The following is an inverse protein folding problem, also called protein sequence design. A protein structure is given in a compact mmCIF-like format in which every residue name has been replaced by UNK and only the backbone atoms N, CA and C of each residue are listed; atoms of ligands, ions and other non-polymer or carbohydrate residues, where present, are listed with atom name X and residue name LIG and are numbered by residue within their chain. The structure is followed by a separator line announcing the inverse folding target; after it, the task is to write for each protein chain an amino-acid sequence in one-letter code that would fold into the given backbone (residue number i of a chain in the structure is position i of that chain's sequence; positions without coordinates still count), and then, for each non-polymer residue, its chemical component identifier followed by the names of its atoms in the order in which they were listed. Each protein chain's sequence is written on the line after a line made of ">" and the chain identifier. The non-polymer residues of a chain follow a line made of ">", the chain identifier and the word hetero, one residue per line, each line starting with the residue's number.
data_IF_292588340645
#
_entry.id   IF_292588340645
#
_cell.length_a   1.000
_cell.length_b   1.000
_cell.length_c   1.000
_cell.angle_alpha   90.00
_cell.angle_beta   90.00
_cell.angle_gamma   90.00
#
_symmetry.space_group_name_H-M   'P 1'
#
loop_
_entity.id
_entity.type
_entity.pdbx_description
1 polymer ?
#
# COMPACT_ATOMS: atom_id res chain seq x y z
N UNK A 1 -23.33 -0.14 7.29
CA UNK A 1 -23.30 -1.65 6.53
C UNK A 1 -21.80 -1.89 6.38
N UNK A 2 -20.80 -0.68 6.12
CA UNK A 2 -19.34 -0.92 5.66
C UNK A 2 -18.59 -1.15 7.38
N UNK A 3 -19.16 -0.44 7.87
CA UNK A 3 -18.37 -0.44 8.88
C UNK A 3 -19.21 -1.40 10.02
N UNK A 4 -20.01 -2.18 9.80
CA UNK A 4 -21.19 -3.14 10.57
C UNK A 4 -20.31 -4.45 10.02
N UNK A 5 -19.87 -4.91 9.17
CA UNK A 5 -18.67 -5.84 8.47
C UNK A 5 -17.55 -6.45 8.71
N UNK A 6 -16.76 -4.70 9.81
CA UNK A 6 -15.17 -5.17 10.16
C UNK A 6 -14.93 -4.38 9.13
N UNK A 7 -13.99 -2.94 9.62
CA UNK A 7 -13.07 -2.38 8.97
C UNK A 7 -11.48 -3.13 9.52
N UNK A 8 -10.92 -3.68 7.75
CA UNK A 8 -9.86 -4.34 8.50
C UNK A 8 -8.84 -3.16 7.74
N UNK A 9 -7.65 -3.41 8.36
CA UNK A 9 -6.28 -2.21 8.15
C UNK A 9 -5.35 -3.20 8.93
N UNK A 10 -4.41 -2.26 8.39
CA UNK A 10 -3.05 -3.03 8.79
C UNK A 10 -1.90 -2.05 9.76
N UNK A 11 -1.32 -2.48 10.95
CA UNK A 11 -0.98 -1.96 11.91
C UNK A 11 -0.04 -1.00 11.74
N UNK A 12 0.21 0.29 11.64
CA UNK A 12 1.46 1.28 10.78
C UNK A 12 3.14 0.89 11.54
N UNK A 13 3.24 -0.52 11.04
CA UNK A 13 4.67 -0.87 11.79
C UNK A 13 5.78 -0.27 10.60
N UNK A 14 6.78 0.13 11.10
CA UNK A 14 7.69 1.02 10.72
C UNK A 14 8.64 -0.40 9.60
N UNK A 15 8.73 -0.64 8.32
CA UNK A 15 9.54 -1.21 7.46
C UNK A 15 11.40 -0.83 7.95
N UNK A 16 11.44 -0.44 6.50
CA UNK A 16 13.23 0.30 6.76
C UNK A 16 12.74 1.70 6.91
N UNK A 17 14.09 2.32 7.20
CA UNK A 17 14.36 3.84 7.82
C UNK A 17 15.25 4.14 6.89
N UNK A 18 14.88 5.49 5.85
CA UNK A 18 15.83 5.64 4.89
C UNK A 18 16.86 6.53 5.38
N UNK A 19 18.55 6.22 5.29
CA UNK A 19 19.18 7.04 5.90
C UNK A 19 19.52 8.42 5.61
N UNK A 20 19.25 9.76 6.88
CA UNK A 20 19.51 11.09 6.43
C UNK A 20 18.13 11.25 6.66
N UNK A 21 16.82 10.63 6.30
CA UNK A 21 15.44 11.09 6.39
C UNK A 21 15.23 11.71 7.59
N UNK A 22 13.69 11.87 7.43
CA UNK A 22 13.09 13.02 8.65
C UNK A 22 13.01 11.68 9.58
N UNK A 23 12.63 10.38 9.56
CA UNK A 23 12.30 9.17 10.62
C UNK A 23 13.59 9.31 11.16
N UNK A 24 14.55 8.62 10.11
CA UNK A 24 16.30 8.84 10.77
C UNK A 24 16.45 10.03 11.77
N UNK A 25 15.82 11.54 11.21
CA UNK A 25 16.34 12.43 12.80
C UNK A 25 15.33 12.33 13.74
N UNK A 26 14.18 11.89 13.35
CA UNK A 26 12.89 11.76 14.63
C UNK A 26 13.08 10.15 15.35
N UNK A 27 14.71 9.50 15.25
CA UNK A 27 14.79 8.53 15.96
C UNK A 27 13.69 7.39 15.82
N UNK A 28 13.06 7.33 14.37
CA UNK A 28 12.49 5.97 14.07
C UNK A 28 13.33 4.73 13.92
N UNK A 29 12.84 3.64 14.45
CA UNK A 29 13.67 2.42 13.96
C UNK A 29 12.71 1.62 13.62
N UNK A 30 13.17 0.66 12.64
CA UNK A 30 12.32 -0.75 11.97
C UNK A 30 11.79 -1.48 13.06
N UNK A 31 10.48 -1.69 12.78
CA UNK A 31 9.85 -2.65 13.87
C UNK A 31 8.74 -1.73 14.87
N UNK A 32 8.91 -0.23 14.78
CA UNK A 32 8.13 -0.02 15.80
C UNK A 32 7.08 0.57 15.04
N UNK A 33 5.87 0.23 16.03
CA UNK A 33 4.03 1.09 15.45
C UNK A 33 4.28 2.58 15.71
N UNK A 34 3.75 2.90 14.69
CA UNK A 34 3.59 4.62 14.77
C UNK A 34 2.27 4.60 15.18
N UNK A 35 1.53 5.01 16.63
CA UNK A 35 0.27 5.07 16.87
C UNK A 35 -0.30 6.26 16.94
N UNK A 36 0.43 7.46 17.37
CA UNK A 36 -0.17 8.68 16.78
C UNK A 36 0.69 9.36 15.90
N UNK A 37 -0.26 10.55 15.55
CA UNK A 37 0.69 11.45 15.07
C UNK A 37 0.07 13.19 15.40
N UNK A 38 1.23 14.05 15.73
CA UNK A 38 0.86 15.31 17.01
C UNK A 38 -0.86 14.85 17.80
N UNK A 39 -0.96 13.77 18.29
CA UNK A 39 -1.40 13.24 19.34
C UNK A 39 -3.09 13.11 18.28
N UNK A 40 -2.91 12.83 17.63
CA UNK A 40 -4.13 12.04 16.68
C UNK A 40 -3.70 10.22 16.26
N UNK A 41 -4.83 9.81 17.15
CA UNK A 41 -4.39 8.29 16.83
C UNK A 41 -4.18 7.89 15.37
N UNK A 42 -3.24 6.98 14.84
CA UNK A 42 -3.03 6.44 13.89
C UNK A 42 -3.29 4.67 13.98
N UNK A 43 -4.74 4.12 14.41
CA UNK A 43 -4.37 2.58 14.23
C UNK A 43 -3.80 2.00 12.98
N UNK A 44 -3.96 2.31 11.87
CA UNK A 44 -3.49 1.99 10.59
C UNK A 44 -3.01 2.69 9.19
N UNK A 45 -2.11 1.96 8.45
CA UNK A 45 -1.31 2.75 7.80
C UNK A 45 -2.14 3.90 7.36
N UNK A 46 -3.68 3.87 6.68
CA UNK A 46 -4.11 4.69 5.77
C UNK A 46 -4.47 5.57 7.19
N UNK A 47 -4.52 5.85 8.55
CA UNK A 47 -4.81 7.06 9.15
C UNK A 47 -3.57 7.26 9.25
N UNK A 48 -2.59 6.76 9.69
CA UNK A 48 -1.19 7.04 9.41
C UNK A 48 -0.63 8.36 8.11
N UNK A 49 -1.26 7.95 6.89
CA UNK A 49 -0.99 8.69 5.61
C UNK A 49 -1.76 10.29 5.96
N UNK A 50 -3.37 9.69 6.08
CA UNK A 50 -4.34 10.51 6.26
C UNK A 50 -3.45 11.89 7.22
N UNK A 51 -3.55 11.69 8.28
CA UNK A 51 -2.59 12.58 9.26
C UNK A 51 -1.32 13.26 9.20
N UNK A 52 -0.82 12.66 8.06
CA UNK A 52 0.40 13.07 7.62
C UNK A 52 0.41 13.93 6.35
N UNK A 53 -0.72 13.57 5.30
CA UNK A 53 -1.04 14.63 4.55
C UNK A 53 -1.92 15.72 5.10
N UNK A 54 -2.39 16.01 6.55
CA UNK A 54 -2.82 17.03 6.88
C UNK A 54 -2.20 18.41 7.23
N UNK A 55 -0.59 17.95 7.41
CA UNK A 55 0.60 18.83 7.66
C UNK A 55 1.17 19.27 6.09
N UNK A 56 0.86 18.62 4.95
CA UNK A 56 1.07 19.55 3.77
C UNK A 56 1.43 20.68 3.70
N UNK A 57 2.09 21.47 3.40
CA UNK A 57 2.74 23.01 3.31
C UNK A 57 3.10 23.84 4.51
N UNK A 58 2.97 23.19 5.66
CA UNK A 58 3.33 23.46 7.35
C UNK A 58 4.82 23.52 7.39
N UNK A 59 4.50 24.47 8.50
CA UNK A 59 6.71 24.10 9.07
C UNK A 59 6.24 24.47 10.29
N UNK A 60 7.32 23.50 10.90
CA UNK A 60 7.06 23.67 12.54
C UNK A 60 7.31 22.06 13.04
N UNK A 61 6.86 21.58 14.19
CA UNK A 61 7.10 20.54 14.49
C UNK A 61 6.36 19.05 14.25
N UNK A 62 6.61 18.21 13.35
CA UNK A 62 6.04 16.59 13.69
C UNK A 62 6.08 15.89 14.68
N UNK A 63 5.53 15.18 15.57
CA UNK A 63 5.43 14.64 16.87
C UNK A 63 4.78 13.13 16.48
N UNK A 64 5.84 11.88 16.78
CA UNK A 64 5.07 11.16 16.48
C UNK A 64 5.14 10.21 17.80
N UNK A 65 4.37 9.48 18.02
CA UNK A 65 4.26 8.38 18.97
C UNK A 65 4.37 7.10 18.66
N UNK A 66 5.31 6.88 19.26
CA UNK A 66 5.69 5.04 18.75
C UNK A 66 5.54 4.32 20.19
N UNK A 67 5.71 2.74 19.70
CA UNK A 67 5.95 1.73 20.41
C UNK A 67 6.36 0.70 20.02
N UNK A 68 6.78 -0.47 20.11
CA UNK A 68 7.38 -1.51 20.03
C UNK A 68 6.19 -2.44 20.16
N UNK A 69 5.84 -3.33 19.15
CA UNK A 69 4.53 -4.11 19.18
C UNK A 69 4.15 -5.05 20.57
N UNK A 70 5.24 -5.30 21.24
CA UNK A 70 5.40 -6.23 22.32
C UNK A 70 5.50 -5.44 23.93
N UNK A 71 4.76 -3.97 23.53
CA UNK A 71 5.46 -3.36 24.33
C UNK A 71 4.14 -1.81 24.84
N UNK A 72 3.97 -1.73 26.24
CA UNK A 72 2.65 -0.56 25.87
C UNK A 72 3.38 0.19 26.38
N UNK A 73 4.49 0.49 26.39
CA UNK A 73 5.50 2.10 26.76
C UNK A 73 4.97 2.77 25.26
N UNK A 74 4.92 3.56 25.43
CA UNK A 74 4.85 5.00 23.68
C UNK A 74 6.07 5.82 23.85
N UNK A 75 6.85 5.63 23.08
CA UNK A 75 7.90 7.00 23.00
C UNK A 75 7.37 8.42 21.90
N UNK A 76 8.11 9.29 22.39
CA UNK A 76 7.28 10.46 21.64
C UNK A 76 8.78 10.69 21.01
N UNK A 77 8.37 10.88 19.82
CA UNK A 77 9.23 11.66 18.64
C UNK A 77 9.30 13.09 18.26
N UNK A 78 10.14 13.74 18.22
CA UNK A 78 9.59 14.98 17.36
C UNK A 78 10.85 15.48 16.31
N UNK A 79 10.54 15.60 15.24
CA UNK A 79 11.40 16.35 13.76
C UNK A 79 10.37 17.74 13.67
N UNK A 80 11.34 18.28 13.53
CA UNK A 80 11.08 19.38 12.42
C UNK A 80 10.49 19.08 10.61
N UNK A 81 9.81 19.91 10.76
CA UNK A 81 9.31 19.99 8.84
C UNK A 81 9.31 21.77 8.52
N UNK A 82 9.69 21.97 7.56
CA UNK A 82 10.07 22.66 6.51
C UNK A 82 8.65 22.85 5.30
N UNK A 83 8.12 23.94 5.13
CA UNK A 83 7.13 23.34 4.25
C UNK A 83 6.54 21.98 3.64
N UNK A 84 6.84 21.25 4.48
CA UNK A 84 6.04 19.38 4.43
C UNK A 84 5.46 19.81 3.10
N UNK A 85 6.03 18.65 2.34
CA UNK A 85 5.39 18.35 1.01
C UNK A 85 4.91 19.37 0.11
N UNK A 86 5.55 20.60 0.43
CA UNK A 86 4.84 22.13 -0.49
C UNK A 86 5.13 21.67 -2.21
N UNK A 87 4.30 22.15 -2.82
CA UNK A 87 4.34 22.22 -4.16
C UNK A 87 4.75 20.44 -4.76
N UNK A 88 4.51 19.38 -4.71
CA UNK A 88 4.82 17.69 -5.01
C UNK A 88 3.71 17.84 -5.70
N UNK A 89 3.57 17.29 -7.15
CA UNK A 89 2.58 16.86 -7.72
C UNK A 89 1.94 15.60 -7.10
N UNK A 90 2.85 14.45 -6.93
CA UNK A 90 2.22 13.23 -6.32
C UNK A 90 2.78 13.26 -4.76
N UNK A 91 2.53 13.85 -4.05
CA UNK A 91 2.98 13.65 -2.08
C UNK A 91 2.54 12.29 -2.20
N UNK A 92 3.97 11.81 -1.42
CA UNK A 92 3.83 10.45 -0.88
C UNK A 92 4.36 11.13 0.73
N UNK A 93 3.52 10.74 1.86
CA UNK A 93 3.97 10.98 2.68
C UNK A 93 5.06 10.52 3.71
N UNK A 94 5.14 9.26 3.15
CA UNK A 94 5.98 7.87 3.60
C UNK A 94 7.22 7.91 3.23
N UNK A 95 7.19 8.38 1.89
CA UNK A 95 8.01 8.40 1.13
C UNK A 95 9.33 9.76 1.62
N UNK A 96 8.60 10.66 1.83
CA UNK A 96 9.04 11.66 2.59
C UNK A 96 9.47 12.20 3.93
N UNK A 97 8.90 11.20 4.38
CA UNK A 97 9.09 10.92 6.35
C UNK A 97 10.12 10.31 6.14
N UNK A 98 10.68 9.06 4.79
CA UNK A 98 11.81 8.04 4.97
C UNK A 98 11.12 6.85 5.68
N UNK A 99 10.37 6.83 5.55
CA UNK A 99 9.74 4.92 5.72
C UNK A 99 9.18 4.54 5.24
N UNK A 100 9.52 3.15 5.02
CA UNK A 100 9.02 1.79 3.97
C UNK A 100 7.96 1.21 5.30
N UNK A 101 6.54 1.00 4.69
CA UNK A 101 5.43 0.00 5.22
C UNK A 101 6.33 -1.27 5.76
N UNK A 102 6.42 -1.96 7.07
CA UNK A 102 6.72 -3.46 7.10
C UNK A 102 5.26 -4.11 5.96
N UNK A 103 6.48 -4.93 5.30
CA UNK A 103 5.98 -6.07 4.52
C UNK A 103 6.48 -7.51 4.73
N UNK A 104 5.34 -8.41 5.26
CA UNK A 104 5.89 -10.20 5.29
C UNK A 104 6.89 -10.34 4.05
N UNK A 105 7.98 -11.20 4.34
CA UNK A 105 8.65 -11.50 3.01
C UNK A 105 8.13 -12.33 2.27
N UNK A 106 7.90 -11.96 1.08
CA UNK A 106 6.88 -12.86 0.07
C UNK A 106 8.32 -14.14 -0.05
N UNK A 107 8.06 -15.25 0.31
CA UNK A 107 8.51 -16.07 0.39
C UNK A 107 8.53 -16.89 -1.07
N UNK A 108 9.56 -17.13 -1.57
CA UNK A 108 9.81 -18.09 -3.43
C UNK A 108 8.55 -18.97 -3.32
N UNK A 109 7.03 -18.98 -2.89
CA UNK A 109 5.82 -19.65 -3.27
C UNK A 109 5.38 -19.04 -4.30
N UNK A 110 4.74 -20.47 -4.52
CA UNK A 110 3.59 -20.05 -5.97
C UNK A 110 2.48 -20.07 -5.90
N UNK A 111 2.04 -18.77 -5.31
CA UNK A 111 0.14 -19.00 -5.12
C UNK A 111 -0.74 -19.19 -6.08
N UNK A 112 -0.39 -18.74 -7.50
CA UNK A 112 -1.11 -18.75 -8.80
C UNK A 112 -0.49 -18.89 -9.44
N UNK A 113 -0.92 -19.88 -10.65
CA UNK A 113 -0.28 -20.11 -11.93
C UNK A 113 -1.54 -20.18 -13.32
N UNK A 114 -1.03 -19.56 -14.12
CA UNK A 114 -1.81 -18.87 -15.29
C UNK A 114 -2.41 -19.86 -16.27
N UNK A 115 -3.39 -20.54 -16.56
CA UNK A 115 -3.50 -21.81 -17.57
C UNK A 115 -2.79 -21.01 -18.59
N UNK A 116 -2.18 -22.51 -19.33
CA UNK A 116 -1.32 -22.30 -20.69
C UNK A 116 0.19 -21.08 -20.76
N UNK A 117 0.46 -20.72 -18.96
CA UNK A 117 1.59 -20.12 -19.36
C UNK A 117 2.63 -21.51 -19.58
N UNK A 118 4.18 -20.75 -19.40
CA UNK A 118 4.93 -21.52 -19.40
C UNK A 118 4.84 -22.70 -17.54
N UNK A 119 4.81 -21.69 -17.03
CA UNK A 119 4.62 -22.66 -15.63
C UNK A 119 3.72 -24.02 -15.75
N UNK A 120 2.35 -23.66 -16.37
CA UNK A 120 1.31 -24.45 -16.45
C UNK A 120 2.21 -25.57 -17.21
N UNK A 121 2.48 -24.83 -18.05
CA UNK A 121 3.43 -26.15 -18.95
C UNK A 121 4.50 -26.90 -18.36
N UNK A 122 5.57 -26.16 -17.60
CA UNK A 122 6.28 -27.15 -16.93
C UNK A 122 5.85 -27.63 -15.78
N UNK A 123 4.44 -27.68 -15.34
CA UNK A 123 4.04 -28.38 -14.37
C UNK A 123 4.25 -28.19 -12.66
N UNK A 124 4.56 -26.28 -12.71
CA UNK A 124 4.66 -26.03 -11.38
C UNK A 124 3.34 -25.94 -10.88
N UNK A 125 2.96 -25.54 -9.61
CA UNK A 125 1.70 -25.92 -9.21
C UNK A 125 1.16 -24.73 -8.02
N UNK A 126 0.38 -24.32 -7.44
CA UNK A 126 0.03 -23.58 -6.08
C UNK A 126 1.13 -24.24 -5.04
N UNK A 127 1.47 -23.88 -4.16
CA UNK A 127 2.16 -24.31 -2.84
C UNK A 127 3.24 -24.79 -3.40
N UNK A 128 3.93 -24.89 -4.81
CA UNK A 128 5.63 -25.31 -4.69
C UNK A 128 6.59 -23.78 -4.38
N UNK A 129 7.62 -24.38 -3.63
CA UNK A 129 8.10 -22.98 -3.27
C UNK A 129 9.63 -23.55 -3.97
N UNK A 130 10.15 -22.79 -4.52
CA UNK A 130 11.30 -22.44 -5.47
C UNK A 130 12.53 -22.53 -4.78
N UNK A 131 13.04 -23.60 -4.56
CA UNK A 131 14.34 -23.57 -3.83
C UNK A 131 15.72 -23.09 -5.01
N UNK A 132 15.95 -23.26 -5.86
CA UNK A 132 17.05 -22.99 -6.51
C UNK A 132 16.78 -22.65 -8.09
N UNK A 133 17.23 -22.24 -8.88
CA UNK A 133 17.36 -22.13 -10.40
C UNK A 133 18.98 -22.59 -10.82
N UNK A 134 19.12 -23.45 -11.49
CA UNK A 134 20.38 -23.30 -12.04
C UNK A 134 21.07 -23.21 -10.96
N UNK A 135 21.09 -24.27 -9.82
CA UNK A 135 21.76 -24.57 -8.55
C UNK A 135 21.90 -23.13 -7.47
N UNK A 136 21.46 -21.86 -7.90
CA UNK A 136 21.45 -21.04 -7.44
C UNK A 136 20.58 -20.79 -6.62
N UNK A 137 20.44 -20.64 -5.35
CA UNK A 137 19.50 -20.76 -4.38
C UNK A 137 18.84 -19.32 -4.24
N UNK A 138 17.51 -19.55 -4.12
CA UNK A 138 16.82 -18.53 -4.09
C UNK A 138 15.87 -18.00 -2.61
N UNK A 139 15.97 -17.50 -1.92
CA UNK A 139 15.52 -16.87 -0.81
C UNK A 139 14.63 -15.74 -0.44
N UNK A 140 14.36 -15.37 -1.77
CA UNK A 140 12.66 -14.51 -1.60
C UNK A 140 11.97 -14.40 -3.29
N UNK A 141 10.95 -14.22 -3.39
CA UNK A 141 9.96 -14.18 -4.71
C UNK A 141 10.64 -13.35 -5.50
N UNK A 142 11.03 -12.37 -5.04
CA UNK A 142 12.33 -11.21 -5.85
C UNK A 142 13.24 -11.88 -6.82
N UNK A 143 14.36 -12.44 -6.27
CA UNK A 143 15.54 -12.90 -6.73
C UNK A 143 14.61 -13.99 -7.72
N UNK A 144 13.79 -14.74 -7.49
CA UNK A 144 13.06 -15.85 -8.48
C UNK A 144 12.21 -14.62 -9.90
N UNK A 145 11.67 -13.47 -9.43
CA UNK A 145 11.37 -12.62 -10.66
C UNK A 145 12.26 -12.19 -11.28
N UNK A 146 13.79 -12.07 -11.21
CA UNK A 146 14.89 -11.15 -11.21
C UNK A 146 15.45 -12.76 -12.75
N UNK A 147 15.69 -13.66 -12.00
CA UNK A 147 15.98 -14.65 -12.86
C UNK A 147 14.81 -14.95 -14.42
N UNK A 148 14.02 -14.75 -13.73
CA UNK A 148 12.75 -15.29 -14.45
C UNK A 148 12.86 -14.32 -15.83
N UNK A 149 12.77 -13.03 -15.62
CA UNK A 149 12.49 -11.90 -16.15
C UNK A 149 14.09 -11.79 -17.35
N UNK A 150 14.99 -12.32 -17.00
CA UNK A 150 16.53 -12.06 -17.51
C UNK A 150 16.29 -13.29 -18.44
N UNK A 151 15.61 -14.09 -18.28
CA UNK A 151 16.08 -15.73 -19.26
C UNK A 151 14.69 -15.56 -20.31
N UNK A 152 14.43 -14.85 -21.18
CA UNK A 152 13.81 -14.84 -22.15
C UNK A 152 14.23 -16.28 -23.11
N UNK A 153 13.09 -16.87 -23.12
CA UNK A 153 13.81 -18.35 -24.10
C UNK A 153 14.23 -19.17 -23.77
N UNK A 154 14.85 -18.79 -22.41
CA UNK A 154 16.82 -19.99 -21.93
C UNK A 154 15.82 -20.89 -20.89
N UNK A 155 15.75 -22.17 -20.70
CA UNK A 155 15.30 -22.93 -20.28
C UNK A 155 16.27 -22.95 -18.90
N UNK A 156 15.87 -22.91 -17.68
CA UNK A 156 16.27 -22.46 -16.85
C UNK A 156 15.54 -24.48 -15.30
N UNK A 157 16.43 -24.92 -14.63
CA UNK A 157 16.29 -26.05 -13.84
C UNK A 157 16.08 -25.53 -12.79
N UNK A 158 14.84 -25.84 -12.43
CA UNK A 158 14.21 -25.35 -11.21
C UNK A 158 14.37 -26.29 -10.27
N UNK A 159 14.54 -26.28 -9.18
CA UNK A 159 14.73 -27.35 -7.95
C UNK A 159 13.11 -26.43 -6.96
N UNK A 160 12.50 -26.97 -6.58
CA UNK A 160 11.05 -26.56 -6.27
C UNK A 160 10.99 -28.03 -5.06
N UNK A 161 10.32 -27.68 -3.95
CA UNK A 161 9.86 -28.58 -2.96
C UNK A 161 8.21 -28.43 -3.18
N UNK A 162 7.98 -29.59 -3.34
CA UNK A 162 5.89 -29.60 -3.09
C UNK A 162 5.88 -30.91 -2.13
N UNK A 163 4.79 -30.46 -1.09
CA UNK A 163 4.70 -31.24 -0.15
C UNK A 163 5.50 -32.00 0.74
N UNK A 164 6.74 -31.29 1.08
CA UNK A 164 8.26 -31.40 1.78
C UNK A 164 9.00 -32.02 0.66
N UNK A 165 9.07 -32.48 -0.60
CA UNK A 165 9.33 -33.81 -1.71
C UNK A 165 9.95 -32.61 -2.45
N UNK A 166 11.06 -32.70 -2.59
CA UNK A 166 12.23 -32.13 -4.16
C UNK A 166 12.01 -32.70 -5.36
N UNK A 167 11.48 -31.59 -5.93
CA UNK A 167 11.13 -32.15 -7.38
C UNK A 167 12.01 -31.35 -8.30
N UNK A 168 12.60 -31.57 -9.28
CA UNK A 168 13.39 -30.62 -10.53
C UNK A 168 12.33 -30.84 -11.88
N UNK A 169 12.16 -29.24 -11.62
CA UNK A 169 11.28 -28.73 -13.14
C UNK A 169 12.06 -28.09 -13.93
N UNK A 170 12.22 -28.21 -15.61
CA UNK A 170 12.48 -27.67 -16.28
C UNK A 170 11.50 -26.39 -16.98
N UNK A 171 11.75 -25.23 -16.90
CA UNK A 171 11.07 -24.05 -17.20
C UNK A 171 11.65 -23.28 -18.24
N UNK A 172 10.97 -22.86 -19.21
CA UNK A 172 11.48 -21.96 -20.04
C UNK A 172 10.34 -20.76 -20.60
N UNK A 173 10.69 -19.79 -19.45
CA UNK A 173 9.85 -18.35 -19.64
C UNK A 173 9.65 -18.11 -20.85
N UNK A 174 8.35 -17.66 -21.40
CA UNK A 174 7.85 -17.08 -22.73
C UNK A 174 8.80 -15.46 -23.13
N UNK A 175 9.53 -15.05 -23.98
CA UNK A 175 9.65 -13.84 -24.40
C UNK A 175 8.07 -12.89 -24.68
N UNK A 176 8.16 -11.61 -23.37
CA UNK A 176 7.37 -11.04 -23.55
C UNK A 176 8.30 -9.55 -24.20
N UNK A 177 8.24 -8.55 -24.97
CA UNK A 177 8.24 -7.01 -25.08
C UNK A 177 7.30 -6.30 -24.30
N UNK A 178 8.19 -5.55 -22.97
CA UNK A 178 7.65 -4.51 -22.51
C UNK A 178 7.47 -3.31 -23.42
N UNK A 179 7.13 -2.37 -22.70
CA UNK A 179 6.55 -1.16 -23.77
C UNK A 179 7.58 -0.45 -24.13
N UNK A 180 8.44 0.08 -23.44
CA UNK A 180 10.08 0.44 -23.62
C UNK A 180 11.06 -1.02 -25.02
N UNK A 181 10.32 -1.69 -25.40
CA UNK A 181 10.79 -2.38 -26.54
C UNK A 181 11.85 -3.48 -25.92
N UNK A 182 12.42 -3.71 -24.39
CA UNK A 182 12.81 -4.32 -23.67
C UNK A 182 12.03 -6.13 -23.77
N UNK A 183 12.67 -7.10 -24.34
CA UNK A 183 12.50 -7.90 -23.87
C UNK A 183 12.79 -8.92 -22.63
N UNK A 184 11.65 -9.60 -22.26
CA UNK A 184 12.08 -10.10 -20.51
C UNK A 184 11.16 -11.39 -20.76
N UNK A 185 11.79 -12.09 -20.09
CA UNK A 185 11.04 -13.73 -19.85
C UNK A 185 9.71 -13.48 -18.66
N UNK A 186 8.53 -14.24 -19.19
CA UNK A 186 7.45 -14.45 -18.82
C UNK A 186 6.67 -15.86 -18.45
N UNK A 187 6.58 -15.86 -17.23
CA UNK A 187 6.19 -17.42 -16.69
C UNK A 187 5.20 -17.86 -16.68
N UNK A 188 4.38 -16.75 -15.49
CA UNK A 188 2.99 -16.86 -15.96
C UNK A 188 2.68 -17.40 -14.39
N UNK A 189 3.24 -17.28 -13.25
CA UNK A 189 2.93 -17.17 -11.76
C UNK A 189 2.85 -16.24 -11.14
N UNK A 190 1.87 -16.05 -10.09
CA UNK A 190 2.16 -15.18 -9.05
C UNK A 190 2.51 -15.40 -7.70
N UNK A 191 3.16 -15.03 -6.84
CA UNK A 191 3.51 -15.51 -5.23
C UNK A 191 2.28 -15.51 -4.67
N UNK A 192 2.80 -16.38 -3.61
CA UNK A 192 1.20 -16.69 -2.95
C UNK A 192 1.76 -15.10 -1.71
N UNK A 193 0.23 -14.77 -1.47
CA UNK A 193 0.36 -13.71 -0.94
C UNK A 193 0.90 -13.87 0.87
N UNK A 194 1.26 -13.54 1.49
CA UNK A 194 1.64 -14.25 2.99
C UNK A 194 0.37 -13.47 3.98
N UNK A 195 -0.04 -14.25 4.69
CA UNK A 195 -0.96 -13.25 5.56
C UNK A 195 -0.23 -12.36 6.59
N UNK A 196 -1.19 -11.34 6.88
CA UNK A 196 -0.60 -10.32 7.87
C UNK A 196 -0.03 -11.22 9.31
N UNK A 197 0.80 -11.20 9.81
CA UNK A 197 0.67 -11.29 11.30
C UNK A 197 -0.56 -10.98 12.21
N UNK A 198 -1.03 -11.49 12.84
CA UNK A 198 -2.52 -11.25 13.41
C UNK A 198 -2.00 -10.10 14.97
N UNK A 199 -0.99 -9.91 15.09
CA UNK A 199 -0.43 -8.71 15.63
C UNK A 199 -0.83 -7.57 14.81
N UNK A 200 -0.41 -7.63 13.42
CA UNK A 200 -0.48 -6.43 13.06
C UNK A 200 -1.99 -6.10 12.00
N UNK A 201 -2.93 -7.08 12.20
CA UNK A 201 -4.23 -7.17 12.01
C UNK A 201 -4.86 -6.26 12.95
N UNK A 202 -5.80 -5.01 12.34
CA UNK A 202 -6.42 -4.29 12.98
C UNK A 202 -7.67 -4.26 12.63
N UNK A 203 -8.72 -4.93 13.06
CA UNK A 203 -10.03 -5.34 12.79
C UNK A 203 -11.05 -4.38 13.98
N UNK A 204 -11.88 -3.47 13.07
CA UNK A 204 -12.40 -2.45 13.81
C UNK A 204 -14.11 -2.95 13.45
N UNK A 205 -14.13 -3.98 14.34
CA UNK A 205 -15.85 -3.84 14.60
C UNK A 205 -16.68 -3.19 15.20
N UNK A 206 -17.47 -2.31 14.52
CA UNK A 206 -18.73 -1.79 15.07
C UNK A 206 -20.32 -2.11 15.36
N UNK A 207 -20.43 -2.04 16.39
CA UNK A 207 -21.70 -2.64 16.95
C UNK A 207 -22.98 -1.49 16.35
N UNK A 208 -23.74 -1.51 15.85
CA UNK A 208 -25.19 -0.51 15.19
C UNK A 208 -25.12 0.85 15.23
N UNK A 209 -25.10 1.45 16.38
CA UNK A 209 -24.90 2.41 17.09
C UNK A 209 -23.77 3.32 16.93
N UNK A 210 -22.05 2.45 17.27
CA UNK A 210 -21.11 2.97 17.10
C UNK A 210 -21.13 2.47 15.73
N UNK A 211 -21.28 1.77 14.56
CA UNK A 211 -20.98 1.97 13.84
C UNK A 211 -21.92 3.41 12.85
N UNK A 212 -22.66 3.79 13.21
CA UNK A 212 -23.62 5.36 12.42
C UNK A 212 -22.53 6.06 13.28
N UNK A 213 -22.16 6.51 14.41
CA UNK A 213 -20.94 7.26 14.64
C UNK A 213 -19.61 7.59 13.90
N UNK A 214 -19.46 6.26 13.75
CA UNK A 214 -17.75 6.42 13.03
C UNK A 214 -17.99 6.28 11.87
N UNK A 215 -19.33 6.09 11.16
CA UNK A 215 -19.78 6.40 9.90
C UNK A 215 -19.48 8.40 9.77
N UNK A 216 -20.64 9.01 10.46
CA UNK A 216 -20.82 9.92 11.11
C UNK A 216 -19.12 10.98 10.54
N UNK A 217 -18.82 10.62 11.77
CA UNK A 217 -17.32 10.95 11.88
C UNK A 217 -15.80 10.60 10.69
N UNK A 218 -16.22 9.69 9.96
CA UNK A 218 -15.51 9.56 8.64
C UNK A 218 -16.24 10.68 7.80
N UNK A 219 -17.39 10.63 7.84
CA UNK A 219 -17.76 11.84 6.49
C UNK A 219 -17.41 12.93 7.07
N UNK A 220 -17.26 13.58 8.34
CA UNK A 220 -16.92 14.51 8.48
C UNK A 220 -15.61 14.80 8.46
N UNK A 221 -14.51 14.11 8.77
CA UNK A 221 -12.98 13.94 8.67
C UNK A 221 -13.05 14.29 7.36
N UNK A 222 -13.61 13.17 6.33
CA UNK A 222 -13.51 13.24 4.82
C UNK A 222 -13.47 14.23 4.14
N UNK A 223 -14.94 15.36 4.35
CA UNK A 223 -15.35 16.68 4.37
C UNK A 223 -14.23 17.69 4.50
N UNK A 224 -13.81 17.85 5.86
CA UNK A 224 -12.91 18.87 6.21
C UNK A 224 -11.77 19.21 5.46
N UNK A 225 -11.15 17.47 5.22
CA UNK A 225 -10.00 16.99 4.62
C UNK A 225 -10.07 17.27 3.08
N UNK A 226 -11.20 17.07 2.67
CA UNK A 226 -11.57 18.12 1.07
C UNK A 226 -11.46 19.53 0.89
N UNK A 227 -12.34 20.00 2.02
CA UNK A 227 -12.17 21.85 2.03
C UNK A 227 -10.83 22.04 2.29
N UNK A 228 -9.78 21.60 3.35
CA UNK A 228 -8.57 22.31 3.38
C UNK A 228 -7.69 21.59 1.99
N UNK A 229 -7.77 20.30 1.77
CA UNK A 229 -7.21 20.18 0.28
C UNK A 229 -7.23 21.18 -0.98
N UNK A 230 -8.32 21.51 -0.94
CA UNK A 230 -9.21 22.91 -1.42
C UNK A 230 -8.23 24.30 -1.42
N UNK A 231 -8.65 24.51 -0.22
CA UNK A 231 -7.75 25.51 0.15
C UNK A 231 -6.67 25.72 0.09
N UNK A 232 -5.66 24.25 -0.23
CA UNK A 232 -3.90 24.59 -0.03
C UNK A 232 -3.86 24.63 -1.45
N UNK A 233 -5.36 24.03 -2.01
CA UNK A 233 -4.84 24.03 -3.85
C UNK A 233 -4.99 25.72 -3.99
N UNK A 234 -5.58 26.33 -3.36
CA UNK A 234 -5.86 27.89 -3.80
C UNK A 234 -5.04 28.68 -3.58
N UNK A 235 -4.12 28.38 -2.46
CA UNK A 235 -3.30 29.02 -1.81
C UNK A 235 -1.52 28.37 -2.72
N UNK A 236 -1.96 27.47 -3.66
CA UNK A 236 -0.44 27.07 -4.15
C UNK A 236 0.22 26.19 -3.25
N UNK A 237 -0.35 25.64 -2.32
CA UNK A 237 0.45 24.59 -1.50
C UNK A 237 0.38 23.44 -1.90
N UNK A 238 -0.19 22.70 -2.05
CA UNK A 238 -0.78 21.65 -3.33
C UNK A 238 -1.20 21.77 -4.70
N UNK A 239 -0.91 21.20 -5.79
CA UNK A 239 -0.79 20.92 -7.04
C UNK A 239 -1.95 20.45 -7.49
N UNK A 240 -2.70 21.89 -8.86
CA UNK A 240 -4.04 21.42 -9.24
C UNK A 240 -4.17 19.93 -10.04
N UNK A 241 -2.88 19.44 -10.22
CA UNK A 241 -2.77 17.53 -10.94
C UNK A 241 -2.62 16.81 -10.40
N UNK A 242 -3.21 17.25 -8.58
CA UNK A 242 -3.87 16.17 -8.06
C UNK A 242 -5.22 15.67 -8.06
N UNK A 243 -5.52 16.44 -8.95
CA UNK A 243 -6.61 16.09 -9.13
C UNK A 243 -7.13 15.02 -9.81
N UNK A 244 -7.71 13.80 -9.75
CA UNK A 244 -7.75 13.08 -10.18
C UNK A 244 -9.38 13.18 -11.95
N UNK A 245 -8.14 13.10 -12.89
CA UNK A 245 -9.91 13.50 -13.98
C UNK A 245 -10.84 12.45 -14.22
N UNK A 246 -11.60 12.08 -15.26
CA UNK A 246 -12.64 11.15 -14.66
C UNK A 246 -12.20 10.21 -15.32
N UNK A 247 -11.01 9.83 -16.47
CA UNK A 247 -10.63 8.50 -16.44
C UNK A 247 -9.65 7.43 -15.10
N UNK A 248 -9.28 8.57 -14.52
CA UNK A 248 -8.81 7.85 -13.28
C UNK A 248 -9.36 7.56 -12.36
N UNK A 249 -10.96 8.31 -12.19
CA UNK A 249 -11.97 7.76 -11.51
C UNK A 249 -12.52 6.74 -11.79
N UNK A 250 -12.69 6.54 -12.95
CA UNK A 250 -13.42 5.01 -13.79
C UNK A 250 -12.34 4.18 -13.53
N UNK A 251 -11.10 4.36 -13.59
CA UNK A 251 -10.10 3.19 -13.72
C UNK A 251 -10.13 2.59 -12.07
N UNK A 252 -9.97 3.80 -10.82
CA UNK A 252 -10.34 3.48 -9.47
C UNK A 252 -11.75 2.82 -9.06
N UNK A 253 -12.91 3.08 -9.69
CA UNK A 253 -13.86 2.62 -9.74
C UNK A 253 -13.90 0.82 -10.38
N UNK A 254 -13.56 0.87 -11.18
CA UNK A 254 -13.65 -0.34 -12.27
C UNK A 254 -12.98 -1.61 -10.62
N UNK A 255 -11.39 -1.28 -10.57
CA UNK A 255 -10.46 -1.84 -9.62
C UNK A 255 -11.41 -1.67 -8.10
N UNK A 256 -11.36 -1.01 -7.45
CA UNK A 256 -12.73 -1.41 -6.23
C UNK A 256 -13.79 -2.18 -6.61
N UNK A 257 -14.35 -2.58 -7.67
CA UNK A 257 -15.73 -3.61 -8.09
C UNK A 257 -14.91 -4.79 -8.15
N UNK A 258 -13.56 -5.26 -8.80
CA UNK A 258 -12.88 -6.16 -8.57
C UNK A 258 -12.61 -7.01 -7.85
N UNK A 259 -12.26 -5.63 -6.23
CA UNK A 259 -11.63 -6.33 -4.78
C UNK A 259 -12.95 -6.01 -4.18
N UNK A 260 -14.18 -6.32 -4.69
CA UNK A 260 -15.82 -6.79 -4.23
C UNK A 260 -16.53 -5.54 -3.78
N UNK A 261 -17.85 -5.99 -3.51
CA UNK A 261 -18.96 -5.35 -3.00
C UNK A 261 -18.94 -4.34 -2.29
N UNK A 262 -18.07 -4.36 -0.95
CA UNK A 262 -17.72 -3.56 0.19
C UNK A 262 -16.70 -2.18 -0.14
N UNK A 263 -15.98 -3.06 -1.49
CA UNK A 263 -14.48 -2.15 -1.27
C UNK A 263 -15.36 -1.34 -2.46
N UNK A 264 -15.90 -1.15 -3.60
CA UNK A 264 -16.87 -0.41 -4.52
C UNK A 264 -17.72 0.68 -3.89
N UNK A 265 -18.31 -0.48 -2.75
CA UNK A 265 -19.41 0.68 -2.03
C UNK A 265 -18.98 2.28 -0.98
N UNK A 266 -17.52 1.75 -0.57
CA UNK A 266 -16.81 2.46 0.03
C UNK A 266 -15.91 3.46 -0.55
N UNK A 267 -15.53 3.41 -1.96
CA UNK A 267 -15.34 4.32 -2.96
C UNK A 267 -16.51 5.07 -3.61
N UNK A 268 -17.65 4.17 -3.88
CA UNK A 268 -19.13 5.50 -4.07
C UNK A 268 -19.28 6.38 -2.71
N UNK A 269 -18.78 6.31 -1.49
CA UNK A 269 -19.16 6.62 -0.41
C UNK A 269 -18.20 7.77 -0.42
N UNK A 270 -16.96 7.69 -0.53
CA UNK A 270 -16.04 8.92 -1.02
C UNK A 270 -16.14 9.65 -1.82
N UNK A 271 -16.29 9.05 -3.25
CA UNK A 271 -17.11 10.33 -4.07
C UNK A 271 -18.30 10.95 -3.90
N UNK A 272 -19.33 10.09 -3.18
CA UNK A 272 -20.03 11.02 -3.12
C UNK A 272 -19.91 12.41 -2.12
N UNK A 273 -19.13 11.96 -1.23
CA UNK A 273 -18.73 12.72 -0.07
C UNK A 273 -17.91 13.98 -0.62
N UNK A 274 -17.50 13.44 -2.00
CA UNK A 274 -16.45 14.81 -2.41
C UNK A 274 -16.79 15.82 -3.51
N UNK A 275 -18.39 14.61 -3.78
CA UNK A 275 -18.89 15.63 -4.83
C UNK A 275 -19.91 16.73 -3.92
N UNK A 276 -20.62 16.07 -3.01
CA UNK A 276 -21.30 17.08 -2.24
C UNK A 276 -20.32 18.74 -1.38
N UNK A 277 -19.35 17.85 -0.65
CA UNK A 277 -18.81 19.23 -0.36
C UNK A 277 -18.31 20.49 -1.81
N UNK A 278 -17.99 19.95 -2.99
CA UNK A 278 -17.75 20.31 -4.16
C UNK A 278 -19.18 20.91 -4.47
N UNK A 279 -20.02 20.41 -4.87
CA UNK A 279 -21.54 21.09 -4.70
C UNK A 279 -22.11 22.54 -3.92
N UNK A 280 -21.31 22.21 -2.44
CA UNK A 280 -21.62 23.14 -1.59
C UNK A 280 -20.65 24.82 -1.59
N UNK A 281 -19.92 24.22 -2.47
CA UNK A 281 -18.91 25.60 -2.87
C UNK A 281 -19.78 27.17 -3.40
N UNK A 282 -19.27 27.90 -3.86
CA UNK A 282 -20.27 28.28 -4.39
C UNK A 282 -18.84 29.10 -5.96
N UNK A 283 -18.39 27.83 -6.58
CA UNK A 283 -17.47 27.86 -7.65
C UNK A 283 -18.73 28.46 -8.92
N UNK A 284 -18.66 29.59 -9.15
CA UNK A 284 -19.13 29.84 -10.32
C UNK A 284 -19.03 28.91 -11.58
N UNK A 285 -19.98 28.23 -12.04
CA UNK A 285 -19.83 27.35 -13.69
C UNK A 285 -19.31 28.35 -14.40
N UNK A 286 -17.95 27.37 -15.21
CA UNK A 286 -17.59 28.39 -15.94
C UNK A 286 -18.49 27.44 -17.20
N UNK A 287 -19.67 28.47 -17.65
CA UNK A 287 -20.24 28.28 -19.14
C UNK A 287 -19.34 28.38 -20.51
#
# INVERSE_FOLDING_TARGET
>A
AIFMNGVGGVAPIVGDVMPGSLAERAGLESGQEIVAVDGEETPTWESLQMQLLERIGETGNLTLSVKWPDSDLTYQNTVAIDRWMQGLEEPNPLSELGVTLYMPEFLPIVGEVVDGSAAARAGLKPGDRIVSVDGKRIEDWQGWVQIARASPSITLALSVERDGQPLAISLTPERKLEDNGVAVGFVGVAAEIPEWPEQMRREMHYGPVSAMTAALNKTWQMSVFTLESLKKMLTGLLSPKNLSGPITIAKVAGSSAQYGFFSWLNFLGLLSISLAVLNLLPIPILD
#
